data_IF_560876346678
#
_entry.id   IF_560876346678
#
_cell.length_a   1.000
_cell.length_b   1.000
_cell.length_c   1.000
_cell.angle_alpha   90.00
_cell.angle_beta   90.00
_cell.angle_gamma   90.00
#
_symmetry.space_group_name_H-M   'P 1'
#
loop_
_entity.id
_entity.type
_entity.pdbx_description
1 polymer ?
#
# COMPACT_ATOMS: atom_id res chain seq x y z
N UNK A 1 -36.08 27.68 -89.98
CA UNK A 1 -34.95 28.81 -90.17
C UNK A 1 -34.26 29.16 -89.01
N UNK A 2 -33.85 28.50 -87.80
CA UNK A 2 -32.82 28.12 -87.12
C UNK A 2 -31.94 29.48 -86.36
N UNK A 3 -32.06 28.68 -85.29
CA UNK A 3 -30.55 28.76 -84.34
C UNK A 3 -30.35 30.22 -83.63
N UNK A 4 -30.22 30.31 -82.37
CA UNK A 4 -29.49 29.66 -81.59
C UNK A 4 -29.50 29.90 -80.03
N UNK A 5 -29.21 28.97 -79.14
CA UNK A 5 -28.86 28.86 -77.85
C UNK A 5 -28.54 29.71 -76.83
N UNK A 6 -28.77 30.29 -76.07
CA UNK A 6 -27.86 30.41 -75.00
C UNK A 6 -28.56 30.00 -73.65
N UNK A 7 -28.61 28.95 -72.89
CA UNK A 7 -28.44 28.70 -71.42
C UNK A 7 -27.40 29.52 -70.78
N UNK A 8 -27.90 30.06 -69.22
CA UNK A 8 -26.59 30.48 -68.29
C UNK A 8 -27.54 31.43 -67.10
N UNK A 9 -27.30 29.76 -66.20
CA UNK A 9 -27.87 30.19 -64.93
C UNK A 9 -27.60 31.05 -64.31
N UNK A 10 -28.39 32.01 -63.38
CA UNK A 10 -28.99 32.20 -62.13
C UNK A 10 -28.47 31.49 -60.40
N UNK A 11 -27.47 31.39 -60.48
CA UNK A 11 -27.25 30.39 -58.64
C UNK A 11 -28.26 30.93 -58.30
N UNK A 12 -29.08 29.66 -57.59
CA UNK A 12 -29.64 29.13 -56.65
C UNK A 12 -28.44 29.46 -55.14
N UNK A 13 -28.34 30.58 -54.64
CA UNK A 13 -27.62 30.57 -53.36
C UNK A 13 -27.82 29.61 -51.91
N UNK A 14 -26.74 28.45 -52.30
CA UNK A 14 -27.22 27.85 -50.92
C UNK A 14 -26.23 28.44 -50.10
N UNK A 15 -27.46 28.97 -49.56
CA UNK A 15 -27.26 29.29 -47.96
C UNK A 15 -26.22 28.23 -47.11
N UNK A 16 -24.95 28.21 -46.70
CA UNK A 16 -23.83 27.33 -46.57
C UNK A 16 -24.43 27.54 -44.94
N UNK A 17 -25.31 26.63 -44.30
CA UNK A 17 -25.20 26.50 -43.10
C UNK A 17 -24.00 26.60 -42.00
N UNK A 18 -23.18 27.32 -41.15
CA UNK A 18 -22.29 27.34 -40.28
C UNK A 18 -22.85 25.89 -39.28
N UNK A 19 -21.95 25.65 -39.44
CA UNK A 19 -22.10 24.05 -38.89
C UNK A 19 -21.27 25.04 -37.40
N UNK A 20 -21.50 25.09 -36.58
CA UNK A 20 -21.02 25.88 -35.42
C UNK A 20 -20.04 25.05 -34.91
N UNK A 21 -19.10 24.45 -34.60
CA UNK A 21 -18.30 23.24 -34.52
C UNK A 21 -18.90 23.41 -32.82
N UNK A 22 -20.08 22.22 -32.18
CA UNK A 22 -20.12 22.35 -31.02
C UNK A 22 -18.80 21.35 -30.05
N UNK A 23 -18.14 22.74 -29.11
CA UNK A 23 -17.08 22.45 -28.75
C UNK A 23 -17.42 21.26 -27.46
N UNK A 24 -18.60 20.53 -27.02
CA UNK A 24 -18.98 20.06 -26.16
C UNK A 24 -18.56 18.56 -26.03
N UNK A 25 -18.32 17.80 -27.26
CA UNK A 25 -17.49 16.65 -27.37
C UNK A 25 -15.91 16.77 -27.19
N UNK A 26 -15.74 18.28 -27.07
CA UNK A 26 -13.88 18.26 -27.13
C UNK A 26 -13.98 18.79 -25.01
N UNK A 27 -14.94 19.71 -24.64
CA UNK A 27 -15.26 19.72 -22.94
C UNK A 27 -15.07 17.71 -22.60
N UNK A 28 -16.20 16.71 -23.37
CA UNK A 28 -16.45 15.85 -22.56
C UNK A 28 -15.03 15.10 -22.41
N UNK A 29 -14.47 15.17 -23.83
CA UNK A 29 -13.26 14.61 -24.17
C UNK A 29 -12.16 14.61 -22.81
N UNK A 30 -12.08 15.88 -22.46
CA UNK A 30 -11.18 16.45 -21.62
C UNK A 30 -11.12 16.26 -20.39
N UNK A 31 -12.78 15.89 -19.95
CA UNK A 31 -13.27 15.81 -18.53
C UNK A 31 -12.58 14.33 -18.49
N UNK A 32 -13.05 13.71 -19.38
CA UNK A 32 -12.91 11.69 -19.52
C UNK A 32 -11.16 12.06 -19.19
N UNK A 33 -10.65 12.63 -19.91
CA UNK A 33 -9.15 12.25 -19.91
C UNK A 33 -8.53 12.68 -18.45
N UNK A 34 -8.81 14.29 -17.95
CA UNK A 34 -8.80 14.49 -16.80
C UNK A 34 -9.07 13.24 -15.58
N UNK A 35 -10.19 13.03 -15.72
CA UNK A 35 -10.18 11.83 -14.64
C UNK A 35 -9.69 10.00 -14.90
N UNK A 36 -9.31 10.11 -15.92
CA UNK A 36 -8.30 9.08 -16.07
C UNK A 36 -7.22 8.98 -15.41
N UNK A 37 -6.35 10.18 -16.03
CA UNK A 37 -5.43 10.88 -15.04
C UNK A 37 -5.32 10.69 -13.75
N UNK A 38 -6.55 11.46 -13.30
CA UNK A 38 -6.65 11.42 -11.73
C UNK A 38 -6.59 10.13 -11.04
N UNK A 39 -7.23 8.94 -11.75
CA UNK A 39 -7.23 7.85 -11.40
C UNK A 39 -6.43 7.10 -11.15
N UNK A 40 -5.45 7.27 -11.93
CA UNK A 40 -4.46 6.63 -12.12
C UNK A 40 -3.36 7.73 -11.15
N UNK A 41 -3.12 8.57 -10.92
CA UNK A 41 -2.83 9.49 -10.08
C UNK A 41 -2.90 9.40 -8.28
N UNK A 42 -4.52 9.04 -8.54
CA UNK A 42 -5.14 8.54 -7.93
C UNK A 42 -4.46 6.97 -6.76
N UNK A 43 -4.74 6.31 -7.60
CA UNK A 43 -4.07 4.81 -7.19
C UNK A 43 -2.54 4.60 -7.03
N UNK A 44 -1.72 5.05 -7.45
CA UNK A 44 -0.49 5.55 -7.47
C UNK A 44 -0.04 5.81 -5.80
N UNK A 45 -1.09 7.12 -5.83
CA UNK A 45 -0.85 7.44 -4.21
C UNK A 45 -1.27 6.39 -3.07
N UNK A 46 -2.61 5.82 -3.36
CA UNK A 46 -3.29 5.22 -2.78
C UNK A 46 -2.47 3.84 -2.08
N UNK A 47 -1.17 3.70 -3.15
CA UNK A 47 0.04 2.59 -2.48
C UNK A 47 0.94 2.57 -2.05
N UNK A 48 0.87 3.93 -1.25
CA UNK A 48 2.10 4.98 -0.50
C UNK A 48 1.73 5.23 0.52
N UNK A 49 2.84 4.89 1.61
CA UNK A 49 2.71 5.30 3.04
C UNK A 49 1.76 6.46 3.36
N UNK A 50 1.90 7.69 2.52
CA UNK A 50 1.05 9.37 2.73
C UNK A 50 0.03 8.88 2.69
N UNK A 51 -0.92 8.07 1.92
CA UNK A 51 -2.16 8.02 1.74
C UNK A 51 -2.70 7.45 3.27
N UNK A 52 -2.13 6.49 3.42
CA UNK A 52 -2.29 5.53 5.34
C UNK A 52 -2.59 6.70 6.39
N UNK A 53 -1.35 7.69 6.29
CA UNK A 53 -1.78 8.74 7.32
C UNK A 53 -2.18 9.94 7.08
N UNK A 54 -3.31 10.46 5.30
CA UNK A 54 -3.66 11.49 5.25
C UNK A 54 -4.82 11.00 4.69
N UNK A 55 -5.69 9.70 4.62
CA UNK A 55 -7.09 8.96 4.96
C UNK A 55 -7.70 8.92 5.73
N UNK A 56 -7.01 7.78 6.13
CA UNK A 56 -7.31 6.92 7.63
C UNK A 56 -6.99 7.73 8.72
N UNK A 57 -7.36 8.96 9.02
CA UNK A 57 -6.93 10.04 10.13
C UNK A 57 -7.03 9.39 11.38
N UNK A 58 -6.27 9.77 12.47
CA UNK A 58 -6.43 8.60 13.86
C UNK A 58 -5.82 7.42 14.11
N UNK A 59 -6.59 6.45 13.05
CA UNK A 59 -6.54 5.05 13.04
C UNK A 59 -5.27 4.40 12.63
N UNK A 60 -3.99 5.42 11.75
CA UNK A 60 -2.99 4.89 11.11
C UNK A 60 -1.95 5.81 11.57
N UNK A 61 -2.05 6.65 12.04
CA UNK A 61 -1.32 8.15 11.99
C UNK A 61 0.32 7.95 13.07
N UNK A 62 -0.31 7.15 13.68
CA UNK A 62 0.31 6.87 15.20
C UNK A 62 1.73 5.54 14.67
N UNK A 63 1.32 4.69 13.59
CA UNK A 63 2.24 3.79 13.02
C UNK A 63 2.88 4.34 12.20
N UNK A 64 2.57 5.54 11.27
CA UNK A 64 3.14 5.83 9.90
C UNK A 64 4.00 6.81 10.09
N UNK A 65 3.59 7.04 12.18
CA UNK A 65 4.95 8.68 12.42
C UNK A 65 5.84 7.01 12.93
N UNK A 66 5.69 6.36 13.22
CA UNK A 66 6.79 5.32 13.71
C UNK A 66 7.48 4.73 12.87
N UNK A 67 6.82 4.47 11.53
CA UNK A 67 7.73 3.92 9.97
C UNK A 67 8.37 5.46 9.54
N UNK A 68 7.73 6.27 9.71
CA UNK A 68 8.61 7.33 9.39
C UNK A 68 9.89 7.85 10.50
N UNK A 69 10.32 7.08 11.56
CA UNK A 69 10.87 7.54 12.37
C UNK A 69 10.39 8.79 13.57
N UNK A 70 9.01 9.73 13.49
CA UNK A 70 8.90 10.90 13.89
C UNK A 70 8.24 10.46 15.11
N UNK A 71 7.93 9.42 15.98
CA UNK A 71 7.87 9.22 16.88
C UNK A 71 8.45 9.28 17.88
N UNK A 72 8.03 9.40 19.84
CA UNK A 72 9.00 9.02 20.43
C UNK A 72 9.95 8.18 20.96
N UNK A 73 9.98 7.01 19.86
CA UNK A 73 10.84 6.25 20.16
C UNK A 73 11.60 6.45 18.52
N UNK A 74 11.54 7.35 17.87
CA UNK A 74 12.54 7.21 16.67
C UNK A 74 12.11 6.33 15.80
N UNK A 75 11.55 5.65 15.44
CA UNK A 75 11.36 4.45 14.52
C UNK A 75 11.44 3.11 15.21
N UNK A 76 11.20 2.74 16.60
CA UNK A 76 11.32 1.59 16.89
C UNK A 76 10.70 0.35 16.48
N UNK A 77 11.22 -0.53 16.02
CA UNK A 77 10.42 -1.52 15.53
C UNK A 77 10.44 -1.94 13.65
N UNK A 78 10.42 -3.09 13.42
CA UNK A 78 10.63 -3.51 12.04
C UNK A 78 9.91 -3.00 10.77
N UNK A 79 9.16 -2.11 10.79
CA UNK A 79 8.16 -0.92 9.64
C UNK A 79 9.52 0.06 9.52
N UNK A 80 9.82 0.89 10.44
CA UNK A 80 11.02 1.49 10.13
C UNK A 80 11.93 0.97 9.69
N UNK A 81 12.45 0.17 10.69
CA UNK A 81 13.75 -0.80 10.31
C UNK A 81 14.04 -0.88 8.85
N UNK A 82 12.98 -1.93 7.88
CA UNK A 82 12.76 -2.38 6.52
C UNK A 82 12.00 -0.81 5.70
N UNK A 83 11.72 0.40 6.07
CA UNK A 83 11.45 0.86 5.59
C UNK A 83 12.63 1.85 4.87
N UNK A 84 13.79 2.03 5.68
CA UNK A 84 14.99 2.91 5.51
C UNK A 84 15.95 1.67 5.32
N UNK A 85 15.94 0.67 5.46
CA UNK A 85 17.08 -0.42 5.31
C UNK A 85 16.73 -1.05 3.41
N UNK A 86 15.39 -1.33 3.57
CA UNK A 86 14.68 -2.22 2.29
C UNK A 86 13.67 -1.23 1.39
N UNK A 87 13.37 -0.38 1.81
CA UNK A 87 12.08 0.50 0.96
C UNK A 87 11.22 0.05 0.97
N UNK A 88 10.72 -0.92 1.80
CA UNK A 88 9.26 -1.75 1.89
C UNK A 88 8.25 -0.77 2.45
N UNK A 89 6.95 -0.93 1.92
CA UNK A 89 6.08 0.10 2.18
C UNK A 89 5.14 -0.85 3.44
N UNK A 90 4.02 -0.03 3.67
CA UNK A 90 2.65 -0.34 4.62
C UNK A 90 1.92 -1.69 3.59
N UNK A 91 1.72 -2.03 2.70
CA UNK A 91 1.32 -3.06 1.60
C UNK A 91 2.41 -4.03 1.94
N UNK A 92 3.61 -4.04 1.83
CA UNK A 92 4.17 -4.93 1.39
C UNK A 92 3.95 -5.98 2.63
N UNK A 93 3.91 -5.85 3.85
CA UNK A 93 3.41 -6.19 5.21
C UNK A 93 1.77 -6.24 5.11
N UNK A 94 1.08 -5.43 5.31
CA UNK A 94 -0.43 -5.46 5.21
C UNK A 94 -1.03 -5.43 4.08
N UNK A 95 -1.50 -6.32 3.31
CA UNK A 95 -1.72 -6.40 2.19
C UNK A 95 -3.43 -6.28 1.85
N UNK A 96 -3.70 -5.38 1.25
CA UNK A 96 -4.94 -4.42 0.92
C UNK A 96 -5.63 -5.61 0.20
N UNK A 97 -5.83 -7.21 0.53
CA UNK A 97 -7.15 -7.62 -0.37
C UNK A 97 -8.42 -6.87 -0.14
N UNK A 98 -9.15 -7.04 -1.24
CA UNK A 98 -10.24 -6.31 -2.47
C UNK A 98 -11.25 -6.83 -0.82
N UNK A 99 -11.36 -7.68 -0.26
CA UNK A 99 -12.62 -7.72 0.63
C UNK A 99 -12.19 -7.11 1.78
N UNK A 100 -11.08 -7.25 1.91
CA UNK A 100 -10.25 -6.21 3.57
C UNK A 100 -10.61 -5.04 3.06
N UNK A 101 -10.63 -4.54 1.97
CA UNK A 101 -10.94 -2.49 1.44
C UNK A 101 -12.25 -2.61 1.46
N UNK A 102 -13.28 -3.41 0.76
CA UNK A 102 -14.55 -3.31 1.18
C UNK A 102 -15.12 -3.27 2.96
N UNK A 103 -14.50 -4.72 3.67
CA UNK A 103 -14.58 -3.67 4.78
C UNK A 103 -14.48 -2.67 5.33
N UNK A 104 -13.04 -1.79 5.16
CA UNK A 104 -12.52 -1.05 5.19
C UNK A 104 -13.68 0.24 5.19
N UNK A 105 -13.76 0.28 3.49
CA UNK A 105 -14.80 1.34 3.49
C UNK A 105 -15.88 1.47 3.74
N UNK A 106 -16.99 0.16 4.13
CA UNK A 106 -17.79 0.10 5.13
C UNK A 106 -17.88 0.44 6.57
N UNK A 107 -16.68 0.47 7.23
CA UNK A 107 -16.24 0.81 8.47
C UNK A 107 -15.94 2.50 8.60
N UNK A 108 -15.35 2.65 7.40
CA UNK A 108 -15.29 4.55 7.19
C UNK A 108 -16.27 5.05 7.40
N UNK A 109 -17.29 4.55 6.25
CA UNK A 109 -18.88 4.90 6.21
C UNK A 109 -19.72 5.18 7.58
N UNK A 110 -19.06 3.67 8.46
CA UNK A 110 -20.45 3.72 9.30
C UNK A 110 -19.67 4.77 10.97
N UNK A 111 -18.69 4.88 10.73
CA UNK A 111 -17.72 5.82 11.16
C UNK A 111 -17.42 4.26 13.03
N UNK A 112 -17.09 3.67 12.49
CA UNK A 112 -16.56 2.25 13.20
C UNK A 112 -15.29 2.28 12.82
N UNK A 113 -14.21 3.02 13.26
CA UNK A 113 -12.91 3.45 12.54
C UNK A 113 -12.55 2.61 13.53
N UNK A 114 -12.94 1.77 15.05
CA UNK A 114 -11.94 1.32 15.74
C UNK A 114 -12.56 -0.33 15.91
N UNK A 115 -12.85 -0.90 15.08
CA UNK A 115 -12.92 -2.17 14.62
C UNK A 115 -13.25 -2.27 12.61
N UNK A 116 -11.92 -1.61 12.06
CA UNK A 116 -12.14 -1.29 10.79
C UNK A 116 -11.98 -2.85 9.53
N UNK A 117 -11.71 -3.88 11.11
CA UNK A 117 -12.25 -5.43 10.39
C UNK A 117 -10.77 -5.72 10.64
N UNK A 118 -9.76 -5.23 10.88
CA UNK A 118 -8.49 -5.41 10.43
C UNK A 118 -7.38 -6.28 11.44
N UNK A 119 -8.26 -7.77 11.89
CA UNK A 119 -6.96 -8.68 12.62
C UNK A 119 -5.90 -8.31 11.86
N UNK A 120 -5.59 -8.65 10.87
CA UNK A 120 -4.96 -8.71 9.84
C UNK A 120 -3.56 -7.56 10.00
N UNK A 121 -4.50 -6.06 10.54
CA UNK A 121 -3.19 -5.37 10.65
C UNK A 121 -2.54 -5.13 12.01
N UNK A 122 -3.12 -6.04 13.43
CA UNK A 122 -2.56 -5.77 14.77
C UNK A 122 -1.45 -7.19 14.31
N UNK A 123 -1.69 -7.98 13.36
CA UNK A 123 -0.78 -9.47 13.64
C UNK A 123 -0.79 -9.90 12.50
N UNK A 124 0.81 -10.01 11.67
CA UNK A 124 1.26 -9.99 10.54
C UNK A 124 1.61 -12.12 10.25
N UNK A 125 0.78 -12.46 9.47
CA UNK A 125 0.91 -13.77 9.42
C UNK A 125 2.50 -14.33 9.03
N UNK A 126 3.35 -15.23 9.82
CA UNK A 126 4.48 -15.59 9.50
C UNK A 126 4.64 -15.71 8.18
N UNK A 127 3.62 -16.43 6.99
CA UNK A 127 3.78 -16.34 5.67
C UNK A 127 4.54 -14.97 4.79
N UNK A 128 3.76 -13.64 5.63
CA UNK A 128 4.23 -12.84 4.67
C UNK A 128 5.60 -12.16 5.36
N UNK A 129 5.57 -12.78 6.36
CA UNK A 129 7.39 -12.75 6.52
C UNK A 129 8.72 -13.74 5.44
N UNK A 130 7.97 -14.89 6.03
CA UNK A 130 8.90 -16.19 4.88
C UNK A 130 9.11 -15.88 3.53
N UNK A 131 7.94 -15.49 3.28
CA UNK A 131 7.95 -14.68 1.75
C UNK A 131 9.35 -13.88 1.19
N UNK A 132 9.82 -13.45 2.49
CA UNK A 132 11.19 -12.80 1.33
C UNK A 132 12.38 -12.97 2.74
N UNK A 133 11.92 -14.05 3.79
CA UNK A 133 12.81 -14.72 4.78
C UNK A 133 13.18 -15.83 4.85
N UNK A 134 12.91 -16.73 3.41
CA UNK A 134 13.52 -17.79 3.72
C UNK A 134 12.41 -18.97 2.90
N UNK A 135 11.17 -18.21 2.93
CA UNK A 135 10.36 -19.57 2.22
C UNK A 135 9.57 -20.36 3.73
N UNK A 136 10.17 -20.64 4.26
CA UNK A 136 9.70 -21.81 5.45
C UNK A 136 10.66 -21.81 6.61
N UNK A 137 10.29 -21.93 8.05
CA UNK A 137 10.90 -22.06 9.05
C UNK A 137 12.34 -22.67 8.87
N UNK A 138 12.51 -23.43 8.60
CA UNK A 138 13.71 -24.71 8.24
C UNK A 138 14.51 -23.91 7.31
N UNK A 139 14.03 -23.12 5.95
CA UNK A 139 15.18 -22.37 5.71
C UNK A 139 15.75 -20.98 6.20
N UNK A 140 14.97 -20.91 7.14
CA UNK A 140 15.53 -19.47 7.51
C UNK A 140 16.11 -20.06 9.00
N UNK A 141 15.90 -20.71 9.70
CA UNK A 141 16.54 -21.56 10.78
C UNK A 141 18.11 -21.82 10.33
N UNK A 142 18.52 -22.23 8.98
CA UNK A 142 19.63 -22.74 8.42
C UNK A 142 20.45 -21.94 8.24
N UNK A 143 19.70 -20.46 7.35
CA UNK A 143 20.20 -19.56 7.50
C UNK A 143 20.84 -18.60 8.62
N UNK A 144 20.77 -18.57 9.81
CA UNK A 144 20.43 -18.24 11.05
C UNK A 144 21.33 -19.45 12.09
N UNK A 145 22.04 -20.32 11.54
CA UNK A 145 22.45 -21.49 12.00
C UNK A 145 23.74 -21.20 12.31
N UNK A 146 24.36 -19.91 12.03
CA UNK A 146 25.31 -19.02 13.24
C UNK A 146 24.87 -18.58 14.61
N UNK A 147 23.77 -18.45 14.79
CA UNK A 147 22.95 -18.05 16.30
C UNK A 147 23.05 -19.27 17.58
N UNK A 148 23.27 -20.60 16.77
CA UNK A 148 23.60 -21.84 17.63
C UNK A 148 24.49 -22.21 18.81
N UNK A 149 24.04 -22.33 19.82
CA UNK A 149 23.21 -23.21 20.32
C UNK A 149 21.53 -22.20 20.53
N UNK A 150 21.86 -20.96 20.57
CA UNK A 150 21.10 -19.96 20.68
C UNK A 150 19.76 -19.56 19.69
N UNK A 151 19.68 -20.19 19.03
CA UNK A 151 18.85 -19.67 17.59
C UNK A 151 17.16 -20.08 17.62
N UNK A 152 16.82 -18.29 17.50
CA UNK A 152 15.31 -18.75 18.13
C UNK A 152 14.60 -19.08 17.19
N UNK A 153 14.89 -19.69 16.01
CA UNK A 153 14.33 -19.73 14.47
C UNK A 153 14.73 -21.21 14.82
N UNK A 154 15.38 -22.34 15.03
CA UNK A 154 15.31 -23.72 15.28
C UNK A 154 15.37 -23.88 16.95
N UNK A 155 14.04 -23.08 17.35
CA UNK A 155 13.36 -23.63 18.58
C UNK A 155 13.04 -24.87 19.25
N UNK A 156 13.60 -25.56 20.62
CA UNK A 156 12.64 -26.56 20.76
C UNK A 156 11.13 -26.58 21.22
N UNK A 157 10.96 -24.92 21.44
CA UNK A 157 9.22 -24.67 21.96
C UNK A 157 8.18 -24.76 20.41
N UNK A 158 9.08 -24.89 18.99
CA UNK A 158 8.72 -25.08 17.91
C UNK A 158 8.57 -23.86 17.31
N UNK A 159 7.87 -23.72 16.10
CA UNK A 159 7.29 -22.69 15.06
C UNK A 159 6.76 -21.24 16.21
N UNK A 160 7.29 -20.44 16.79
CA UNK A 160 6.45 -19.44 17.54
C UNK A 160 6.32 -18.13 16.13
N UNK A 161 5.30 -17.76 16.43
CA UNK A 161 4.83 -16.39 15.46
C UNK A 161 6.31 -15.22 15.52
N UNK A 162 6.70 -14.55 14.16
CA UNK A 162 7.47 -14.04 14.33
C UNK A 162 7.05 -12.90 15.24
N UNK A 163 6.32 -12.47 15.37
CA UNK A 163 5.90 -10.58 15.97
C UNK A 163 5.58 -11.20 17.47
N UNK A 164 5.93 -12.46 17.79
CA UNK A 164 5.98 -12.87 18.82
C UNK A 164 7.25 -12.15 20.25
N UNK A 165 8.28 -12.03 18.61
CA UNK A 165 9.65 -11.16 19.35
C UNK A 165 9.69 -10.14 18.49
N UNK A 166 9.62 -10.00 17.20
CA UNK A 166 9.57 -9.31 15.97
C UNK A 166 8.64 -8.06 15.97
N UNK A 167 8.28 -6.96 16.68
CA UNK A 167 7.27 -6.21 16.58
C UNK A 167 7.30 -5.21 15.43
N UNK A 168 6.36 -4.72 14.93
CA UNK A 168 6.54 -3.96 13.40
C UNK A 168 6.68 -2.77 14.20
N UNK A 169 5.80 -2.03 14.34
CA UNK A 169 5.63 -0.61 14.85
C UNK A 169 5.79 -0.39 16.94
N UNK A 170 6.90 -1.45 17.40
CA UNK A 170 7.40 -1.34 18.83
C UNK A 170 8.65 -2.02 18.70
N UNK A 171 9.33 -1.36 19.48
CA UNK A 171 10.70 -2.29 20.57
C UNK A 171 10.24 -3.44 20.40
N UNK A 172 11.75 -4.62 20.14
CA UNK A 172 11.33 -5.48 20.00
C UNK A 172 11.30 -6.53 20.90
N UNK A 173 10.83 -7.69 21.37
CA UNK A 173 10.84 -8.38 22.53
C UNK A 173 11.92 -9.66 22.84
N UNK A 174 12.66 -9.79 23.84
CA UNK A 174 13.33 -10.94 23.35
C UNK A 174 12.86 -11.92 24.68
N UNK A 175 11.77 -12.74 23.78
CA UNK A 175 10.71 -13.91 24.88
C UNK A 175 11.79 -14.71 24.92
N UNK A 176 12.54 -15.09 24.72
CA UNK A 176 13.66 -16.52 24.62
C UNK A 176 14.64 -16.27 26.39
N UNK A 177 14.75 -14.96 26.12
CA UNK A 177 15.50 -14.09 27.41
C UNK A 177 14.66 -13.73 28.44
N UNK A 178 13.45 -14.12 28.65
CA UNK A 178 12.92 -14.19 30.22
C UNK A 178 13.02 -15.24 30.81
N UNK A 179 13.12 -16.02 30.24
CA UNK A 179 13.21 -17.48 30.94
C UNK A 179 14.56 -18.05 30.87
N UNK A 180 15.43 -17.64 29.60
CA UNK A 180 16.78 -18.65 29.48
C UNK A 180 17.86 -17.34 29.27
N UNK A 181 19.38 -17.71 29.03
CA UNK A 181 20.17 -16.51 28.15
C UNK A 181 19.81 -17.03 26.69
N UNK A 182 19.92 -15.92 25.86
CA UNK A 182 19.49 -15.76 25.03
C UNK A 182 21.13 -15.57 24.05
N UNK A 183 22.08 -15.68 24.61
CA UNK A 183 22.95 -15.80 23.78
C UNK A 183 23.82 -14.81 23.83
N UNK A 184 23.54 -13.46 24.47
CA UNK A 184 23.96 -12.31 24.14
C UNK A 184 23.77 -11.56 22.99
N UNK A 185 22.09 -12.10 21.87
CA UNK A 185 22.03 -11.33 20.59
C UNK A 185 20.92 -10.03 21.08
N UNK A 186 21.01 -9.98 19.88
CA UNK A 186 20.25 -8.40 19.66
C UNK A 186 19.75 -8.79 17.98
N UNK A 187 18.39 -8.42 18.32
CA UNK A 187 17.29 -8.03 17.09
C UNK A 187 17.54 -6.39 16.76
N UNK A 188 17.07 -6.36 15.17
CA UNK A 188 16.96 -5.33 14.56
C UNK A 188 16.25 -4.45 15.24
N UNK A 189 15.76 -2.73 14.36
CA UNK A 189 14.99 -2.08 14.78
C UNK A 189 14.90 -1.80 16.04
N UNK A 190 16.17 -1.77 16.97
CA UNK A 190 15.70 -1.16 18.55
C UNK A 190 16.37 -0.07 18.77
N UNK A 191 15.86 0.76 17.98
CA UNK A 191 16.52 2.52 17.52
C UNK A 191 16.56 3.30 19.14
#
# INVERSE_FOLDING_TARGET
MTEEMKESAQAETVKAEKVGKKRWPIVVSVIVAVLVVAGIGGFAWHNTPSFCGTVCHSSMSEHVDNYYGADDTNGAGLAHWHGVNAGTTCLDCHKADINTQVAELGSQLSGDTDNLGLADRYYVDNDTCLSCHGDSYEALAEQTADLKPYNPHDSPHGQLNCNECHKGHAQQVDTCGQCHPNGGQTMRGTN
#
